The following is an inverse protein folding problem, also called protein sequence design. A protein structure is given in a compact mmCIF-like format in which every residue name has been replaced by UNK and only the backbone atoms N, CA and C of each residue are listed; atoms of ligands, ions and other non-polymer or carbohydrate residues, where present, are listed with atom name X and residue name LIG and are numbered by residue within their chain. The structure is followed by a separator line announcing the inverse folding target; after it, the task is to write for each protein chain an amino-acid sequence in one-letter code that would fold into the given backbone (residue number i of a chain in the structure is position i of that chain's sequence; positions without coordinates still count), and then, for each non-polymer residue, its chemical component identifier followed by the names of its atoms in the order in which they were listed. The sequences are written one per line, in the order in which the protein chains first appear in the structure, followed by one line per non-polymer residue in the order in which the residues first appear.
data_IF_686971625349
#
_entry.id   IF_686971625349
#
_cell.length_a   1.000
_cell.length_b   1.000
_cell.length_c   1.000
_cell.angle_alpha   90.00
_cell.angle_beta   90.00
_cell.angle_gamma   90.00
#
_symmetry.space_group_name_H-M   'P 1'
#
loop_
_entity.id
_entity.type
_entity.pdbx_description
1 polymer ?
#
# COMPACT_ATOMS: atom_id res chain seq x y z
N UNK A 1 2.62 12.63 -23.06
CA UNK A 1 1.85 12.34 -21.73
C UNK A 1 2.27 10.53 -22.12
N UNK A 2 3.33 10.40 -21.13
CA UNK A 2 3.64 8.50 -21.53
C UNK A 2 2.92 7.97 -20.24
N UNK A 3 2.22 7.31 -20.69
CA UNK A 3 0.98 6.66 -20.08
C UNK A 3 1.36 5.82 -19.65
N UNK A 4 2.55 5.59 -18.65
CA UNK A 4 2.93 4.62 -17.70
C UNK A 4 2.66 4.59 -16.51
N UNK A 5 1.10 4.42 -16.66
CA UNK A 5 0.10 4.26 -15.52
C UNK A 5 0.53 3.25 -14.34
N UNK A 6 1.40 3.17 -13.17
CA UNK A 6 1.86 2.68 -12.12
C UNK A 6 1.09 1.21 -12.03
N UNK A 7 0.05 1.63 -12.20
CA UNK A 7 -1.01 0.00 -11.85
C UNK A 7 -0.99 -1.00 -13.10
N UNK A 8 -0.51 -0.41 -13.81
CA UNK A 8 -0.52 -1.20 -14.95
C UNK A 8 0.59 -1.81 -15.26
N UNK A 9 1.94 -1.42 -14.63
CA UNK A 9 3.66 -2.06 -14.33
C UNK A 9 3.05 -3.29 -13.61
N UNK A 10 2.69 -2.55 -12.34
CA UNK A 10 2.14 -3.49 -11.38
C UNK A 10 1.26 -5.01 -11.35
N UNK A 11 0.52 -4.96 -12.65
CA UNK A 11 -0.18 -6.00 -13.10
C UNK A 11 -1.44 -5.40 -12.68
N UNK A 12 -1.84 -4.30 -11.82
CA UNK A 12 -3.37 -4.42 -11.27
C UNK A 12 -4.30 -3.67 -12.64
N UNK A 13 -3.62 -3.38 -13.09
CA UNK A 13 -4.70 -2.53 -14.79
C UNK A 13 -3.95 -3.86 -15.81
N UNK A 14 -5.15 -3.94 -16.56
CA UNK A 14 -5.38 -4.93 -17.70
C UNK A 14 -4.60 -4.20 -18.84
N UNK A 15 -4.23 -4.68 -19.94
CA UNK A 15 -3.43 -4.03 -21.44
C UNK A 15 -4.73 -2.95 -21.60
N UNK A 16 -5.98 -3.29 -21.06
CA UNK A 16 -7.07 -2.49 -21.62
C UNK A 16 -7.17 -1.36 -20.89
N UNK A 17 -6.72 -1.26 -20.02
CA UNK A 17 -6.75 -0.02 -18.60
C UNK A 17 -7.98 -0.42 -17.73
N UNK A 18 -8.60 -1.33 -17.87
CA UNK A 18 -9.32 -2.42 -16.78
C UNK A 18 -9.12 -3.05 -15.81
N UNK A 19 -9.24 -2.38 -14.49
CA UNK A 19 -8.99 -3.35 -13.37
C UNK A 19 -9.12 -4.61 -13.58
N UNK A 20 -7.91 -5.46 -12.94
CA UNK A 20 -7.48 -6.65 -13.32
C UNK A 20 -8.90 -7.25 -12.14
N UNK A 21 -9.59 -8.69 -12.41
CA UNK A 21 -10.38 -9.05 -11.71
C UNK A 21 -9.72 -9.27 -10.15
N UNK A 22 -8.63 -9.65 -9.76
CA UNK A 22 -7.81 -9.56 -8.68
C UNK A 22 -7.98 -8.17 -8.24
N UNK A 23 -7.15 -7.02 -8.45
CA UNK A 23 -7.29 -5.33 -7.97
C UNK A 23 -9.06 -5.40 -7.85
N UNK A 24 -9.82 -5.55 -8.76
CA UNK A 24 -11.19 -5.22 -8.26
C UNK A 24 -11.62 -6.01 -6.63
N UNK A 25 -11.62 -7.44 -6.68
CA UNK A 25 -11.58 -7.88 -5.68
C UNK A 25 -11.25 -7.18 -4.29
N UNK A 26 -9.52 -6.90 -4.37
CA UNK A 26 -9.27 -5.80 -3.29
C UNK A 26 -9.61 -4.76 -2.69
N UNK A 27 -10.58 -3.87 -3.96
CA UNK A 27 -10.83 -2.42 -3.67
C UNK A 27 -12.08 -2.75 -3.15
N UNK A 28 -13.25 -4.00 -3.58
CA UNK A 28 -14.17 -4.62 -2.95
C UNK A 28 -13.84 -4.69 -1.65
N UNK A 29 -13.33 -5.82 -1.02
CA UNK A 29 -12.78 -5.87 0.20
C UNK A 29 -12.40 -4.70 1.25
N UNK A 30 -11.11 -3.92 0.83
CA UNK A 30 -10.94 -2.35 0.97
C UNK A 30 -12.03 -1.35 1.64
N UNK A 31 -13.40 -1.76 0.39
CA UNK A 31 -14.60 -1.01 0.89
C UNK A 31 -15.00 -1.81 2.01
N UNK A 32 -15.88 -2.39 2.06
CA UNK A 32 -15.91 -3.70 2.81
C UNK A 32 -15.32 -3.21 4.21
N UNK A 33 -14.29 -3.02 4.89
CA UNK A 33 -13.31 -2.97 5.55
C UNK A 33 -13.92 -1.21 6.12
N UNK A 34 -13.61 -0.74 5.15
CA UNK A 34 -14.00 0.87 5.61
C UNK A 34 -15.32 1.13 5.82
N UNK A 35 -16.43 0.00 5.45
CA UNK A 35 -17.87 0.41 5.47
C UNK A 35 -17.54 -0.30 6.77
N UNK A 36 -17.17 -1.38 7.32
CA UNK A 36 -17.47 -1.86 8.64
C UNK A 36 -16.78 -1.04 9.83
N UNK A 37 -15.78 0.11 9.18
CA UNK A 37 -15.07 0.73 10.51
C UNK A 37 -16.25 2.27 10.74
N UNK A 38 -16.72 2.70 9.43
CA UNK A 38 -18.00 3.80 9.56
C UNK A 38 -18.85 3.46 10.33
N UNK A 39 -19.44 2.40 10.24
CA UNK A 39 -20.62 1.36 11.25
C UNK A 39 -19.95 1.06 12.21
N UNK A 40 -19.18 1.15 12.71
CA UNK A 40 -18.66 1.05 14.26
C UNK A 40 -18.67 2.57 15.26
N UNK A 41 -17.59 3.63 14.02
CA UNK A 41 -17.92 4.34 14.27
C UNK A 41 -19.61 5.48 14.66
N UNK A 42 -20.02 5.49 13.90
CA UNK A 42 -21.36 5.88 13.60
C UNK A 42 -22.30 4.98 14.97
N UNK A 43 -22.24 3.94 14.90
CA UNK A 43 -22.73 3.58 16.48
C UNK A 43 -22.04 3.87 17.45
N UNK A 44 -20.93 4.05 17.68
CA UNK A 44 -20.12 4.99 19.05
C UNK A 44 -20.57 6.21 18.86
N UNK A 45 -20.54 7.01 18.21
CA UNK A 45 -20.98 8.75 17.82
C UNK A 45 -22.21 8.27 18.60
N UNK A 46 -23.31 7.01 18.06
CA UNK A 46 -24.76 7.56 18.29
C UNK A 46 -25.25 7.16 20.39
N UNK A 47 -24.37 6.25 20.45
CA UNK A 47 -24.31 5.22 21.95
C UNK A 47 -23.51 6.44 22.83
N UNK A 48 -22.75 7.61 22.73
CA UNK A 48 -22.25 8.82 23.01
C UNK A 48 -23.06 9.58 23.74
N UNK A 49 -24.29 9.60 22.88
CA UNK A 49 -25.64 10.63 22.86
C UNK A 49 -26.11 10.00 23.93
N UNK A 50 -26.63 8.18 23.92
CA UNK A 50 -27.33 8.25 24.85
C UNK A 50 -26.36 7.52 26.13
N UNK A 51 -26.57 7.93 27.58
CA UNK A 51 -26.29 7.38 28.68
C UNK A 51 -26.12 5.92 28.87
N UNK A 52 -27.14 4.99 28.54
CA UNK A 52 -28.13 3.99 28.30
C UNK A 52 -26.98 2.87 27.54
N UNK A 53 -26.98 3.64 26.13
CA UNK A 53 -26.49 2.76 25.23
C UNK A 53 -24.72 2.70 25.03
N UNK A 54 -24.70 3.62 26.01
CA UNK A 54 -22.92 3.86 26.34
C UNK A 54 -22.53 2.47 27.20
N UNK A 55 -23.84 2.49 28.08
CA UNK A 55 -23.35 1.76 29.42
C UNK A 55 -23.03 0.42 28.91
N UNK A 56 -23.82 0.14 27.62
CA UNK A 56 -23.71 -0.99 27.10
C UNK A 56 -22.96 -1.19 25.83
N UNK A 57 -22.59 -0.41 25.66
CA UNK A 57 -21.30 -0.53 24.42
C UNK A 57 -19.94 -1.48 24.42
N UNK A 58 -19.48 -1.43 25.67
CA UNK A 58 -18.70 -3.10 25.86
C UNK A 58 -19.29 -4.12 25.02
N UNK A 59 -20.20 -4.46 25.47
CA UNK A 59 -21.08 -5.56 24.54
C UNK A 59 -21.76 -5.54 23.45
N UNK A 60 -22.10 -4.09 23.25
CA UNK A 60 -22.65 -3.82 21.46
C UNK A 60 -21.84 -3.82 20.72
N UNK A 61 -20.64 -2.99 20.97
CA UNK A 61 -19.30 -2.32 20.24
C UNK A 61 -18.91 -3.49 19.56
N UNK A 62 -18.84 -4.64 20.71
CA UNK A 62 -18.13 -5.99 19.83
C UNK A 62 -18.65 -6.52 19.10
N UNK A 63 -19.96 -6.46 18.81
CA UNK A 63 -20.48 -7.24 17.80
C UNK A 63 -20.05 -6.43 16.29
N UNK A 64 -19.78 -4.61 16.28
CA UNK A 64 -19.52 -3.99 15.11
C UNK A 64 -17.91 -4.14 14.56
N UNK A 65 -16.91 -4.23 16.24
CA UNK A 65 -15.34 -4.93 16.14
C UNK A 65 -14.70 -6.05 15.70
N UNK A 66 -15.98 -6.99 15.85
CA UNK A 66 -16.28 -8.55 15.64
C UNK A 66 -16.15 -8.23 14.12
N UNK A 67 -17.40 -7.40 13.30
CA UNK A 67 -17.35 -7.33 11.60
C UNK A 67 -16.14 -6.75 11.29
N UNK A 68 -15.68 -5.77 11.55
CA UNK A 68 -14.51 -5.28 11.65
C UNK A 68 -13.12 -5.76 11.23
N UNK A 69 -13.27 -6.89 12.01
CA UNK A 69 -12.18 -7.82 12.39
C UNK A 69 -12.26 -9.12 10.90
N UNK A 70 -13.34 -9.39 10.59
CA UNK A 70 -13.88 -10.49 10.06
C UNK A 70 -13.94 -9.60 8.60
N UNK A 71 -14.03 -8.71 8.50
CA UNK A 71 -14.14 -7.71 6.80
C UNK A 71 -12.45 -7.74 6.95
N UNK A 72 -11.53 -7.22 7.67
CA UNK A 72 -9.73 -7.38 7.68
C UNK A 72 -9.95 -9.01 6.99
N UNK A 73 -9.69 -9.89 7.84
CA UNK A 73 -9.75 -11.49 7.66
C UNK A 73 -10.10 -11.55 6.17
N UNK A 74 -11.09 -11.45 5.96
CA UNK A 74 -11.70 -11.74 4.22
C UNK A 74 -10.77 -11.22 3.47
N UNK A 75 -10.15 -9.82 3.73
CA UNK A 75 -9.16 -8.78 2.75
C UNK A 75 -8.13 -9.72 2.64
N UNK A 76 -7.50 -10.09 3.99
CA UNK A 76 -5.90 -10.87 4.23
C UNK A 76 -6.33 -11.99 3.68
N UNK A 77 -7.16 -12.97 4.09
CA UNK A 77 -7.29 -14.26 3.22
C UNK A 77 -7.41 -14.69 1.67
N UNK A 78 -7.38 -13.98 1.28
CA UNK A 78 -7.86 -14.23 -0.52
C UNK A 78 -6.50 -13.98 -0.38
N UNK A 79 -5.03 -13.92 0.01
CA UNK A 79 -4.07 -13.91 -0.46
C UNK A 79 -2.90 -12.93 -1.24
N UNK A 80 -4.17 -12.43 -2.10
CA UNK A 80 -3.93 -10.87 -3.04
C UNK A 80 -3.42 -10.02 -2.59
N UNK A 81 -3.41 -9.41 -0.90
CA UNK A 81 -3.16 -8.19 -0.23
C UNK A 81 -2.04 -7.97 -0.57
N UNK A 82 -1.19 -9.15 0.13
CA UNK A 82 0.81 -9.37 -0.08
C UNK A 82 0.51 -8.79 -1.34
N UNK A 83 0.25 -9.73 -2.20
CA UNK A 83 0.97 -9.54 -3.52
C UNK A 83 0.59 -7.79 -4.20
N UNK A 84 -1.06 -7.02 -3.96
CA UNK A 84 -0.90 -6.07 -4.57
C UNK A 84 -0.71 -5.05 -3.29
N UNK A 85 -0.34 -5.08 -2.36
CA UNK A 85 0.26 -3.90 -1.60
C UNK A 85 2.01 -4.37 -1.90
N UNK A 86 2.78 -5.62 -2.26
CA UNK A 86 3.76 -5.50 -2.57
C UNK A 86 4.33 -4.59 -4.09
N UNK A 87 3.24 -4.93 -4.49
CA UNK A 87 3.00 -4.14 -6.04
C UNK A 87 3.21 -2.85 -5.97
N UNK A 88 1.64 -2.23 -5.08
CA UNK A 88 1.87 -0.60 -4.53
C UNK A 88 3.30 -0.53 -4.37
N UNK A 89 3.80 -1.02 -2.82
CA UNK A 89 4.82 -0.41 -2.56
C UNK A 89 6.15 -0.70 -3.61
N UNK A 90 6.42 -1.76 -4.62
CA UNK A 90 6.92 -1.22 -5.50
C UNK A 90 6.82 0.09 -6.68
N UNK A 91 6.09 0.52 -7.00
CA UNK A 91 5.38 1.36 -7.48
C UNK A 91 5.69 2.90 -6.55
N UNK A 92 5.78 3.03 -5.45
CA UNK A 92 5.81 3.94 -4.29
C UNK A 92 7.45 4.19 -4.19
N UNK A 93 8.04 3.00 -3.98
CA UNK A 93 9.81 3.50 -4.07
C UNK A 93 10.01 4.10 -5.78
N UNK A 94 9.91 4.83 -6.41
CA UNK A 94 10.44 5.67 -7.50
C UNK A 94 11.93 4.92 -7.36
N UNK A 95 12.49 4.12 -8.39
CA UNK A 95 13.33 3.87 -8.45
C UNK A 95 14.08 5.10 -8.87
N UNK A 96 15.15 4.75 -8.02
CA UNK A 96 16.36 5.60 -7.60
C UNK A 96 17.21 5.33 -9.31
N UNK A 97 16.77 5.81 -10.40
CA UNK A 97 18.07 5.84 -11.46
C UNK A 97 18.12 7.06 -11.67
N UNK A 98 19.61 7.45 -10.85
CA UNK A 98 20.22 8.38 -11.46
C UNK A 98 21.75 8.30 -10.99
N UNK A 99 22.14 7.15 -10.76
CA UNK A 99 23.68 6.64 -10.78
C UNK A 99 24.06 5.80 -12.50
N UNK A 100 24.21 7.28 -13.58
CA UNK A 100 24.63 6.79 -14.30
C UNK A 100 25.98 6.77 -14.11
N UNK A 101 26.71 5.39 -14.09
CA UNK A 101 28.33 5.76 -14.37
C UNK A 101 29.13 6.53 -15.26
N UNK A 102 30.25 7.05 -14.65
CA UNK A 102 31.25 7.88 -15.34
C UNK A 102 31.64 7.73 -16.78
N UNK A 103 32.16 8.73 -17.41
CA UNK A 103 33.35 8.68 -17.26
C UNK A 103 34.11 10.10 -17.79
N UNK A 104 35.82 9.93 -17.19
CA UNK A 104 36.70 10.82 -17.31
C UNK A 104 37.23 10.67 -16.07
N UNK A 105 38.56 9.85 -15.49
CA UNK A 105 39.27 9.56 -15.04
C UNK A 105 40.39 10.07 -16.01
N UNK A 106 41.84 10.94 -15.86
CA UNK A 106 42.60 10.83 -16.91
C UNK A 106 43.83 10.10 -15.86
N UNK A 107 44.66 9.07 -16.75
CA UNK A 107 45.36 8.07 -16.08
C UNK A 107 46.45 8.97 -15.29
N UNK A 108 46.71 8.51 -13.73
CA UNK A 108 47.56 9.12 -13.46
C UNK A 108 48.36 8.02 -13.48
N UNK A 109 49.34 8.50 -14.25
CA UNK A 109 51.03 7.75 -14.10
C UNK A 109 51.34 7.55 -12.93
N UNK A 110 51.56 6.56 -12.18
CA UNK A 110 52.54 6.34 -11.25
C UNK A 110 53.57 6.15 -11.65
N UNK A 111 54.68 6.66 -11.95
CA UNK A 111 56.11 6.34 -11.81
C UNK A 111 56.83 7.06 -11.03
N UNK A 112 57.59 7.31 -9.61
CA UNK A 112 58.37 7.66 -9.25
C UNK A 112 60.23 7.29 -9.77
N UNK A 113 60.92 8.78 -9.70
CA UNK A 113 62.17 8.06 -9.75
C UNK A 113 62.71 9.86 -10.29
N UNK A 114 63.57 10.74 -9.63
CA UNK A 114 64.58 10.43 -9.09
C UNK A 114 65.77 11.48 -9.37
N UNK A 115 66.56 12.40 -8.70
CA UNK A 115 67.51 12.96 -8.76
C UNK A 115 68.24 13.97 -9.53
N UNK A 116 68.27 15.13 -8.77
CA UNK A 116 69.86 15.77 -8.77
C UNK A 116 70.55 16.51 -10.37
N UNK A 117 70.31 17.52 -10.22
CA UNK A 117 71.89 18.26 -10.66
C UNK A 117 71.45 20.21 -11.02
#
# INVERSE_FOLDING_TARGET
MNGDDPARRAGLIGPDGTATPRYAQYLAHQRQHQAALAAREEAYARALRDPRALQQWPMTGRAYQDAVDDAFDRWLSLGHKREVEAALDALRSPDCTRTTEHPSHPPRHHHERNSNA
#
